data_IF_202680476775
#
_entry.id   IF_202680476775
#
_cell.length_a   1.000
_cell.length_b   1.000
_cell.length_c   1.000
_cell.angle_alpha   90.00
_cell.angle_beta   90.00
_cell.angle_gamma   90.00
#
_symmetry.space_group_name_H-M   'P 1'
#
loop_
_entity.id
_entity.type
_entity.pdbx_description
1 polymer ?
#
# COMPACT_ATOMS: atom_id res chain seq x y z
N UNK A 1 -7.77 -7.27 5.24
CA UNK A 1 -8.29 -8.51 5.12
C UNK A 1 -9.51 -8.72 5.98
N UNK A 2 -10.28 -8.51 7.26
CA UNK A 2 -11.50 -8.49 7.62
C UNK A 2 -12.74 -7.65 6.77
N UNK A 3 -11.86 -6.41 6.50
CA UNK A 3 -13.06 -5.91 5.89
C UNK A 3 -13.07 -6.81 4.23
N UNK A 4 -12.45 -7.31 3.59
CA UNK A 4 -12.62 -7.45 2.19
C UNK A 4 -13.39 -8.79 2.20
N UNK A 5 -13.00 -9.46 3.49
CA UNK A 5 -13.98 -10.62 3.42
C UNK A 5 -15.58 -10.18 3.91
N UNK A 6 -15.47 -9.34 5.01
CA UNK A 6 -17.03 -8.58 5.00
C UNK A 6 -18.33 -8.15 4.04
N UNK A 7 -16.87 -8.08 2.90
CA UNK A 7 -17.57 -7.28 1.67
C UNK A 7 -17.90 -8.22 0.74
N UNK A 8 -17.06 -9.03 0.69
CA UNK A 8 -17.36 -10.23 -0.16
C UNK A 8 -18.61 -11.20 0.61
N UNK A 9 -18.80 -11.66 1.59
CA UNK A 9 -20.19 -11.63 2.09
C UNK A 9 -21.40 -11.28 1.95
N UNK A 10 -21.38 -9.68 2.11
CA UNK A 10 -22.46 -8.92 1.94
C UNK A 10 -22.64 -9.01 0.42
N UNK A 11 -21.35 -8.78 -0.90
CA UNK A 11 -21.84 -9.09 -2.13
C UNK A 11 -22.92 -10.59 -1.90
N UNK A 12 -21.99 -11.73 -1.69
CA UNK A 12 -22.73 -13.32 -1.98
C UNK A 12 -24.31 -13.06 -1.52
N UNK A 13 -24.64 -12.00 -0.47
CA UNK A 13 -25.97 -12.27 -0.32
C UNK A 13 -27.06 -11.39 -0.83
N UNK A 14 -26.11 -10.74 -1.76
CA UNK A 14 -26.95 -9.60 -2.48
C UNK A 14 -27.48 -8.35 -1.74
N UNK A 15 -26.45 -8.23 -0.66
CA UNK A 15 -26.42 -6.56 -0.09
C UNK A 15 -25.67 -5.56 -0.86
N UNK A 16 -24.71 -5.96 -1.68
CA UNK A 16 -23.43 -5.38 -2.41
C UNK A 16 -23.85 -5.85 -3.80
N UNK A 17 -24.11 -4.77 -5.06
CA UNK A 17 -24.06 -5.02 -6.40
C UNK A 17 -22.61 -5.42 -7.07
N UNK A 18 -21.38 -4.60 -6.48
CA UNK A 18 -20.50 -5.10 -7.18
C UNK A 18 -19.26 -5.28 -6.39
N UNK A 19 -18.85 -6.65 -6.32
CA UNK A 19 -17.15 -7.17 -5.97
C UNK A 19 -16.24 -6.69 -6.01
N UNK A 20 -16.11 -5.47 -6.71
CA UNK A 20 -15.12 -4.32 -7.43
C UNK A 20 -14.63 -4.00 -5.85
N UNK A 21 -15.01 -3.30 -5.13
CA UNK A 21 -15.15 -3.21 -3.81
C UNK A 21 -14.32 -3.82 -2.64
N UNK A 22 -14.87 -5.04 -2.59
CA UNK A 22 -13.90 -6.21 -1.85
C UNK A 22 -12.57 -6.69 -2.06
N UNK A 23 -12.41 -6.49 -3.45
CA UNK A 23 -11.28 -7.22 -4.66
C UNK A 23 -10.12 -5.77 -3.99
N UNK A 24 -10.66 -4.67 -4.00
CA UNK A 24 -9.50 -3.75 -3.66
C UNK A 24 -9.39 -3.84 -2.62
N UNK A 25 -10.10 -3.61 -1.82
CA UNK A 25 -9.83 -3.76 -0.17
C UNK A 25 -8.76 -5.21 -0.23
N UNK A 26 -8.74 -6.33 -1.13
CA UNK A 26 -7.81 -7.14 -0.89
C UNK A 26 -6.42 -6.61 -2.06
N UNK A 27 -6.51 -5.98 -2.92
CA UNK A 27 -5.41 -5.89 -3.51
C UNK A 27 -4.74 -4.79 -3.42
N UNK A 28 -5.46 -3.37 -2.95
CA UNK A 28 -4.49 -1.75 -3.11
C UNK A 28 -4.32 -1.69 -0.94
N UNK A 29 -5.53 -2.35 -0.23
CA UNK A 29 -5.37 -2.55 1.13
C UNK A 29 -4.15 -3.79 1.38
N UNK A 30 -4.59 -4.63 1.50
CA UNK A 30 -3.91 -5.82 2.19
C UNK A 30 -2.71 -6.13 1.29
N UNK A 31 -2.49 -6.58 -0.17
CA UNK A 31 -1.80 -6.89 -0.88
C UNK A 31 -0.74 -5.74 -0.83
N UNK A 32 -1.13 -4.35 -1.36
CA UNK A 32 -0.37 -3.58 -1.68
C UNK A 32 0.63 -2.96 -0.43
N UNK A 33 0.05 -3.11 0.97
CA UNK A 33 0.61 -2.49 2.35
C UNK A 33 1.46 -3.57 2.56
N UNK A 34 1.03 -5.14 2.43
CA UNK A 34 1.88 -6.17 2.68
C UNK A 34 3.27 -5.96 1.95
N UNK A 35 3.29 -5.79 0.66
CA UNK A 35 4.31 -6.15 -0.31
C UNK A 35 4.95 -4.52 0.17
N UNK A 36 4.77 -3.34 0.38
CA UNK A 36 5.79 -2.22 0.86
C UNK A 36 5.85 -2.88 1.97
N UNK A 37 5.61 -3.48 3.15
CA UNK A 37 6.11 -3.54 4.25
C UNK A 37 7.38 -4.68 4.13
N UNK A 38 7.40 -5.72 3.29
CA UNK A 38 7.83 -6.65 3.01
C UNK A 38 8.95 -6.26 2.48
N UNK A 39 9.03 -5.48 1.30
CA UNK A 39 10.37 -5.00 0.72
C UNK A 39 11.05 -3.87 1.41
N UNK A 40 10.34 -3.30 1.93
CA UNK A 40 11.10 -2.20 3.04
C UNK A 40 12.27 -2.79 4.29
N UNK A 41 11.53 -3.94 4.46
CA UNK A 41 12.29 -4.71 5.26
C UNK A 41 13.09 -5.71 4.99
N UNK A 42 12.68 -6.20 3.56
CA UNK A 42 13.89 -7.11 2.80
C UNK A 42 15.42 -6.25 2.34
N UNK A 43 14.77 -4.63 1.73
CA UNK A 43 15.84 -4.21 1.61
C UNK A 43 16.79 -3.82 2.48
N UNK A 44 16.55 -3.42 3.57
CA UNK A 44 17.10 -3.14 5.06
C UNK A 44 18.21 -4.47 5.16
N UNK A 45 17.50 -5.62 5.43
CA UNK A 45 18.05 -7.19 5.60
C UNK A 45 19.18 -7.40 4.78
N UNK A 46 18.82 -7.10 3.36
CA UNK A 46 20.00 -7.33 2.76
C UNK A 46 21.63 -6.34 2.33
N UNK A 47 21.00 -4.91 2.50
CA UNK A 47 21.74 -4.06 2.59
C UNK A 47 22.74 -3.82 3.93
N UNK A 48 22.41 -4.76 5.08
CA UNK A 48 23.08 -5.06 6.18
C UNK A 48 23.09 -3.93 6.80
N UNK A 49 21.84 -3.34 7.05
CA UNK A 49 21.33 -1.55 7.63
C UNK A 49 20.51 -1.98 8.67
N UNK A 50 19.90 -1.28 9.51
CA UNK A 50 18.99 -1.94 10.82
C UNK A 50 17.69 -1.86 10.87
N UNK A 51 17.00 -2.83 11.06
CA UNK A 51 16.06 -3.34 10.61
C UNK A 51 15.02 -2.26 10.90
N UNK A 52 15.65 -0.68 11.04
CA UNK A 52 14.78 0.73 11.29
C UNK A 52 14.08 1.23 10.03
N UNK A 53 13.01 1.04 9.94
CA UNK A 53 12.43 2.11 8.51
C UNK A 53 12.78 3.90 8.87
N UNK A 54 13.53 4.39 7.95
CA UNK A 54 13.35 6.07 7.69
C UNK A 54 11.77 6.41 8.29
N UNK A 55 11.91 7.21 9.02
CA UNK A 55 10.61 8.11 9.50
C UNK A 55 9.68 8.16 8.24
N UNK A 56 10.36 9.11 6.98
CA UNK A 56 9.52 8.98 5.89
C UNK A 56 9.06 7.51 5.41
N UNK A 57 9.01 6.64 5.95
CA UNK A 57 8.30 5.46 5.46
C UNK A 57 7.41 4.77 5.90
N UNK A 58 7.47 6.13 6.72
CA UNK A 58 6.11 6.01 7.65
C UNK A 58 4.65 6.88 7.01
N UNK A 59 5.41 7.42 6.23
CA UNK A 59 4.31 8.20 5.24
C UNK A 59 4.01 7.93 4.10
N UNK A 60 4.85 6.70 3.68
CA UNK A 60 4.33 5.91 2.86
C UNK A 60 3.19 4.76 3.09
N UNK A 61 3.19 4.34 4.27
CA UNK A 61 2.65 3.40 4.90
C UNK A 61 0.97 4.06 5.05
N UNK A 62 1.21 4.99 5.88
CA UNK A 62 -0.05 5.96 6.07
C UNK A 62 -0.75 6.54 4.25
N UNK A 63 0.42 6.40 3.61
CA UNK A 63 -0.54 6.67 2.46
C UNK A 63 -1.06 5.87 1.66
N UNK A 64 -0.63 4.77 1.95
CA UNK A 64 -1.12 2.88 0.56
C UNK A 64 -2.23 2.95 1.58
N UNK A 65 -2.64 3.59 3.06
CA UNK A 65 -3.60 2.83 4.24
C UNK A 65 -4.75 3.88 3.88
N UNK A 66 -4.58 5.29 3.59
CA UNK A 66 -5.57 5.97 3.19
C UNK A 66 -5.78 5.90 1.72
N UNK A 67 -5.20 5.56 0.75
CA UNK A 67 -5.64 4.64 -0.84
C UNK A 67 -6.73 3.58 -0.79
N UNK A 68 -5.95 2.95 0.08
CA UNK A 68 -7.20 2.04 0.38
C UNK A 68 -8.68 2.65 1.07
N UNK A 69 -8.67 3.33 1.50
CA UNK A 69 -9.57 3.71 2.69
C UNK A 69 -10.65 4.53 1.40
N UNK A 70 -9.69 5.25 0.91
CA UNK A 70 -10.34 6.38 0.10
C UNK A 70 -10.92 5.34 -1.29
N UNK A 71 -10.41 4.11 -1.61
CA UNK A 71 -10.85 3.07 -2.95
C UNK A 71 -12.42 2.47 -2.35
N UNK A 72 -12.39 2.14 -1.09
CA UNK A 72 -13.25 1.37 -0.96
C UNK A 72 -14.44 2.09 -0.18
N UNK A 73 -13.91 3.57 0.95
CA UNK A 73 -15.12 3.76 1.91
C UNK A 73 -15.94 4.95 1.17
N UNK A 74 -14.93 5.50 -0.19
CA UNK A 74 -15.41 6.91 -0.74
C UNK A 74 -16.81 6.06 -1.84
N UNK A 75 -16.62 5.55 -2.56
CA UNK A 75 -17.73 5.49 -3.24
C UNK A 75 -18.37 4.70 -2.72
N UNK A 76 -18.79 3.81 -1.59
CA UNK A 76 -19.84 3.46 -1.03
C UNK A 76 -20.64 4.24 0.04
N UNK A 77 -19.83 5.50 0.24
CA UNK A 77 -21.11 6.46 0.86
C UNK A 77 -21.26 7.75 -0.04
N UNK A 78 -20.58 8.02 -1.09
CA UNK A 78 -20.95 9.15 -2.25
C UNK A 78 -20.83 8.21 -3.59
N UNK A 79 -21.60 7.36 -4.17
CA UNK A 79 -21.02 7.00 -5.45
C UNK A 79 -20.91 7.86 -6.67
N UNK A 80 -21.67 9.04 -6.76
CA UNK A 80 -21.48 10.35 -7.81
C UNK A 80 -20.15 10.96 -7.87
N UNK A 81 -19.17 10.21 -6.49
CA UNK A 81 -17.72 10.96 -6.36
C UNK A 81 -16.79 9.93 -6.95
N UNK A 82 -17.40 8.64 -7.47
CA UNK A 82 -16.15 7.47 -7.61
C UNK A 82 -15.16 7.74 -8.50
N UNK A 83 -15.36 8.58 -9.78
CA UNK A 83 -14.30 8.75 -10.75
C UNK A 83 -13.03 9.83 -9.76
N UNK A 84 -13.79 10.46 -8.57
CA UNK A 84 -12.52 11.29 -8.07
C UNK A 84 -11.97 10.57 -7.10
N UNK A 85 -12.95 9.79 -6.60
CA UNK A 85 -11.80 8.70 -5.71
C UNK A 85 -10.99 7.76 -6.49
N UNK A 86 -11.28 7.43 -7.64
CA UNK A 86 -9.98 6.34 -8.02
C UNK A 86 -9.01 7.29 -8.24
N UNK A 87 -8.98 8.21 -8.46
CA UNK A 87 -8.01 9.09 -9.11
C UNK A 87 -6.91 9.45 -7.67
N UNK A 88 -7.47 9.99 -6.66
CA UNK A 88 -7.44 10.11 -5.01
C UNK A 88 -6.65 9.15 -5.15
N UNK A 89 -7.30 7.97 -4.71
CA UNK A 89 -6.80 6.66 -4.25
C UNK A 89 -5.42 6.30 -4.93
N UNK A 90 -5.31 6.47 -6.41
CA UNK A 90 -4.42 6.05 -7.55
C UNK A 90 -3.21 7.27 -7.02
N UNK A 91 -3.48 8.30 -6.57
CA UNK A 91 -2.20 9.58 -6.48
C UNK A 91 -1.56 8.57 -4.91
N UNK A 92 -2.31 8.34 -4.02
CA UNK A 92 -2.10 8.22 -3.06
C UNK A 92 -1.45 7.04 -3.02
N UNK A 93 -1.43 5.75 -3.54
CA UNK A 93 -1.17 5.18 -3.97
C UNK A 93 0.44 4.82 -4.69
N UNK A 94 0.31 5.69 -5.77
CA UNK A 94 1.75 6.49 -6.23
C UNK A 94 2.30 7.23 -5.44
N UNK A 95 2.17 7.72 -4.85
CA UNK A 95 3.31 8.61 -3.72
C UNK A 95 3.63 7.52 -2.60
N UNK A 96 3.24 6.55 -2.11
CA UNK A 96 3.30 5.24 -1.40
C UNK A 96 4.82 4.68 -1.91
N UNK A 97 4.61 4.41 -2.58
CA UNK A 97 5.59 4.13 -3.59
C UNK A 97 6.66 4.34 -4.02
N UNK A 98 6.45 6.30 -4.79
CA UNK A 98 7.63 7.01 -4.89
C UNK A 98 8.34 7.31 -3.82
N UNK A 99 7.95 7.26 -2.47
CA UNK A 99 8.29 7.55 -1.51
C UNK A 99 9.51 6.39 -1.34
N UNK A 100 8.92 5.17 -1.57
CA UNK A 100 10.03 4.37 -1.39
C UNK A 100 11.24 3.68 -2.17
N UNK A 101 10.63 4.29 -3.54
CA UNK A 101 11.34 4.33 -4.55
C UNK A 101 12.55 5.42 -4.31
N UNK A 102 12.17 6.54 -3.66
CA UNK A 102 13.13 7.41 -3.32
C UNK A 102 13.94 7.20 -2.40
N UNK A 103 13.40 6.63 -1.24
CA UNK A 103 14.45 6.21 -0.32
C UNK A 103 15.24 5.30 -0.51
N UNK A 104 14.78 3.78 -0.29
CA UNK A 104 15.26 3.08 -0.78
C UNK A 104 16.24 2.68 -1.94
N UNK A 105 16.07 3.17 -3.15
CA UNK A 105 16.83 3.39 -4.81
C UNK A 105 18.84 3.05 -4.90
N UNK A 106 18.65 4.06 -3.77
CA UNK A 106 20.37 4.05 -3.92
C UNK A 106 20.82 3.04 -3.11
N UNK A 107 19.75 2.49 -1.87
CA UNK A 107 20.43 1.53 -1.15
C UNK A 107 20.44 -0.13 -2.17
N UNK A 108 20.13 -0.41 -2.85
CA UNK A 108 19.87 -1.35 -3.28
C UNK A 108 20.53 -1.27 -4.82
N UNK A 109 20.87 -0.09 -5.18
CA UNK A 109 22.02 0.27 -6.08
C UNK A 109 23.53 0.29 -5.75
N UNK A 110 23.85 0.90 -4.74
CA UNK A 110 25.32 0.74 -3.82
C UNK A 110 25.31 -0.55 -3.32
N UNK A 111 26.85 -1.24 -2.97
CA UNK A 111 27.27 -2.26 -2.02
C UNK A 111 26.53 -1.97 -1.02
N UNK A 112 26.42 -3.63 -0.60
CA UNK A 112 26.04 -3.65 0.86
C UNK A 112 27.27 -3.23 2.01
N UNK A 113 26.81 -2.54 3.06
CA UNK A 113 27.90 -2.29 4.14
C UNK A 113 28.67 -3.27 4.32
N UNK A 114 28.37 -4.36 4.45
CA UNK A 114 29.45 -5.60 4.87
C UNK A 114 30.20 -6.02 3.70
N UNK A 115 30.30 -5.21 2.70
CA UNK A 115 31.12 -5.58 1.26
C UNK A 115 31.98 -5.21 1.17
N UNK A 116 32.10 -3.36 2.03
CA UNK A 116 33.15 -2.51 1.99
C UNK A 116 34.54 -3.11 2.84
N UNK A 117 36.19 -3.10 1.83
CA UNK A 117 36.48 -3.93 2.06
C UNK A 117 37.49 -2.81 3.29
N UNK A 118 38.03 -2.85 4.62
CA UNK A 118 38.84 -2.23 5.49
C UNK A 118 40.01 -1.50 4.82
#
# INVERSE_FOLDING_TARGET
MPLGFLLLALFSIGLIENPSTALHSFTVGAMGGMILAMISRITLGHTGRPLKPPRIITLAYISILLSAAVRVLLPAVAPSYSNWSITLAGGLWVLAYAIYLTTYAHMLITPDIEDTPE
#
